data_IF_567867702267
#
_entry.id   IF_567867702267
#
_cell.length_a   1.000
_cell.length_b   1.000
_cell.length_c   1.000
_cell.angle_alpha   90.00
_cell.angle_beta   90.00
_cell.angle_gamma   90.00
#
_symmetry.space_group_name_H-M   'P 1'
#
loop_
_entity.id
_entity.type
_entity.pdbx_description
1 polymer ?
#
# COMPACT_ATOMS: atom_id res chain seq x y z
N UNK A 1 -30.54 -5.11 1.35
CA UNK A 1 -29.84 -5.75 0.67
C UNK A 1 -28.74 -4.90 -0.15
N UNK A 2 -27.77 -5.27 -0.05
CA UNK A 2 -26.49 -4.51 -0.44
C UNK A 2 -26.82 -4.87 -2.03
N UNK A 3 -26.73 -3.36 -2.92
CA UNK A 3 -27.24 -3.28 -4.30
C UNK A 3 -25.62 -4.20 -5.15
N UNK A 4 -25.67 -4.55 -6.11
CA UNK A 4 -24.51 -5.29 -6.99
C UNK A 4 -23.37 -3.49 -7.29
N UNK A 5 -24.23 -2.96 -6.67
CA UNK A 5 -23.34 -1.66 -7.13
C UNK A 5 -21.86 -1.37 -5.74
N UNK A 6 -22.77 -1.63 -4.60
CA UNK A 6 -21.99 -1.92 -3.21
C UNK A 6 -20.68 -2.87 -3.39
N UNK A 7 -21.12 -4.40 -3.77
CA UNK A 7 -19.69 -5.18 -4.05
C UNK A 7 -18.61 -4.56 -5.23
N UNK A 8 -19.16 -3.92 -6.24
CA UNK A 8 -18.30 -3.70 -7.42
C UNK A 8 -17.54 -2.68 -7.18
N UNK A 9 -18.40 -1.50 -6.01
CA UNK A 9 -17.68 -0.28 -5.51
C UNK A 9 -16.74 -1.28 -4.42
N UNK A 10 -17.04 -1.53 -3.56
CA UNK A 10 -15.52 -3.07 -2.58
C UNK A 10 -14.62 -3.16 -3.61
N UNK A 11 -14.91 -4.13 -4.35
CA UNK A 11 -14.08 -4.66 -5.51
C UNK A 11 -13.08 -3.38 -5.98
N UNK A 12 -13.59 -2.40 -6.78
CA UNK A 12 -12.41 -1.57 -7.02
C UNK A 12 -11.74 -0.79 -6.13
N UNK A 13 -12.36 -0.47 -5.33
CA UNK A 13 -11.58 0.53 -3.90
C UNK A 13 -10.52 -0.67 -3.35
N UNK A 14 -10.85 -2.10 -3.00
CA UNK A 14 -9.54 -2.82 -2.83
C UNK A 14 -8.61 -3.09 -3.60
N UNK A 15 -9.09 -2.99 -5.21
CA UNK A 15 -7.86 -3.23 -6.45
C UNK A 15 -6.87 -2.13 -6.27
N UNK A 16 -8.07 -0.40 -6.63
CA UNK A 16 -7.07 0.51 -6.21
C UNK A 16 -6.19 0.78 -4.71
N UNK A 17 -6.54 0.42 -4.05
CA UNK A 17 -5.66 0.21 -2.33
C UNK A 17 -4.54 -1.11 -2.70
N UNK A 18 -4.77 -2.01 -2.98
CA UNK A 18 -3.62 -3.06 -3.61
C UNK A 18 -2.40 -2.33 -4.53
N UNK A 19 -2.64 -1.99 -5.46
CA UNK A 19 -2.23 -0.93 -6.49
C UNK A 19 -1.13 -0.30 -6.41
N UNK A 20 -1.66 1.22 -5.28
CA UNK A 20 -1.05 1.74 -4.26
C UNK A 20 -0.47 0.99 -3.31
N UNK A 21 -0.54 -0.05 -2.77
CA UNK A 21 0.85 -0.09 -2.03
C UNK A 21 2.04 -1.14 -2.51
N UNK A 22 1.30 -1.60 -3.73
CA UNK A 22 2.93 -2.34 -4.65
C UNK A 22 3.48 -1.19 -5.75
N UNK A 23 2.74 -0.38 -6.06
CA UNK A 23 3.78 1.09 -6.67
C UNK A 23 4.19 1.85 -5.85
N UNK A 24 3.94 1.73 -4.27
CA UNK A 24 4.78 2.76 -3.32
C UNK A 24 6.00 1.43 -2.90
N UNK A 25 5.65 -0.12 -2.72
CA UNK A 25 6.88 -0.93 -2.72
C UNK A 25 8.04 -0.92 -3.69
N UNK A 26 7.43 -0.93 -4.86
CA UNK A 26 8.17 -0.37 -6.46
C UNK A 26 9.31 0.48 -5.85
N UNK A 27 8.26 1.84 -5.78
CA UNK A 27 9.01 2.91 -5.81
C UNK A 27 10.81 2.84 -5.09
N UNK A 28 9.62 2.11 -3.81
CA UNK A 28 11.25 2.06 -2.62
C UNK A 28 12.20 1.23 -2.59
N UNK A 29 11.64 0.08 -3.64
CA UNK A 29 13.00 -0.72 -4.35
C UNK A 29 13.70 -0.76 -5.14
N UNK A 30 12.95 0.12 -6.40
CA UNK A 30 13.49 0.36 -7.62
C UNK A 30 14.56 1.79 -7.68
N UNK A 31 13.92 3.23 -6.92
CA UNK A 31 14.53 3.87 -7.12
C UNK A 31 15.21 4.49 -5.13
N UNK A 32 14.77 3.94 -4.52
CA UNK A 32 15.29 3.69 -3.23
C UNK A 32 16.25 2.85 -2.78
N UNK A 33 17.09 1.92 -3.02
CA UNK A 33 17.84 0.69 -2.54
C UNK A 33 17.29 -0.16 -2.30
N UNK A 34 16.40 -0.30 -2.04
CA UNK A 34 15.41 -1.57 -1.21
C UNK A 34 15.18 -1.48 0.08
N UNK A 35 15.35 -2.48 0.07
CA UNK A 35 14.71 -2.38 2.11
C UNK A 35 15.63 -3.26 2.78
N UNK A 36 15.69 -3.06 4.03
CA UNK A 36 16.64 -3.28 4.84
C UNK A 36 15.76 -3.39 6.27
N UNK A 37 16.60 -4.56 7.14
CA UNK A 37 15.88 -4.12 8.34
C UNK A 37 17.12 -4.36 9.21
N UNK A 38 18.45 -3.30 9.35
CA UNK A 38 19.95 -3.41 9.96
C UNK A 38 19.60 -2.17 10.81
N UNK A 39 18.73 -1.20 10.88
CA UNK A 39 18.78 -0.04 11.17
C UNK A 39 19.53 1.00 10.55
N UNK A 40 19.66 1.37 8.99
CA UNK A 40 20.24 1.80 8.02
C UNK A 40 19.31 2.14 7.58
N UNK A 41 19.59 3.46 6.50
CA UNK A 41 18.66 4.17 6.20
C UNK A 41 17.54 3.59 5.07
N UNK A 42 17.39 2.12 4.65
CA UNK A 42 16.90 1.30 3.99
C UNK A 42 15.49 1.04 4.88
N UNK A 43 16.30 1.02 6.07
CA UNK A 43 15.14 0.59 6.97
C UNK A 43 13.57 1.64 6.72
N UNK A 44 14.45 2.81 6.93
CA UNK A 44 13.16 4.33 6.52
C UNK A 44 12.51 3.94 5.51
N UNK A 45 12.91 3.06 4.62
CA UNK A 45 12.44 2.88 3.45
C UNK A 45 10.91 1.76 3.42
N UNK A 46 10.80 1.30 4.71
CA UNK A 46 9.60 0.27 5.24
C UNK A 46 8.37 1.59 5.69
N UNK A 47 8.75 2.84 6.27
CA UNK A 47 8.00 3.85 6.80
C UNK A 47 6.96 3.73 5.86
N UNK A 48 7.63 4.50 4.16
CA UNK A 48 6.27 4.81 3.34
C UNK A 48 5.46 4.10 2.86
N UNK A 49 5.49 2.65 2.73
CA UNK A 49 5.40 1.12 2.60
C UNK A 49 4.23 1.04 3.70
N UNK A 50 4.26 0.94 4.63
CA UNK A 50 3.81 0.90 5.77
C UNK A 50 2.53 2.02 6.16
N UNK A 51 2.91 2.98 5.90
CA UNK A 51 1.96 4.33 6.17
C UNK A 51 0.79 4.00 4.89
N UNK A 52 0.95 3.63 3.81
CA UNK A 52 0.18 3.65 2.15
C UNK A 52 -0.53 2.50 2.92
N UNK A 53 -0.58 1.40 3.02
CA UNK A 53 -0.44 0.01 3.60
C UNK A 53 -1.45 0.07 4.96
N UNK A 54 -1.43 0.80 5.95
CA UNK A 54 -2.14 0.52 7.28
C UNK A 54 -2.93 2.15 7.05
N UNK A 55 -2.05 3.00 6.68
CA UNK A 55 -3.68 4.10 7.01
C UNK A 55 -4.26 4.79 6.32
N UNK A 56 -3.48 4.16 4.64
CA UNK A 56 -4.92 4.82 3.54
C UNK A 56 -5.78 3.42 3.17
N UNK A 57 -5.17 2.39 3.14
CA UNK A 57 -6.04 1.16 2.18
C UNK A 57 -6.40 0.39 3.75
N UNK A 58 -5.92 0.21 4.47
CA UNK A 58 -6.62 -0.70 5.60
C UNK A 58 -7.40 0.30 6.90
N UNK A 59 -6.93 1.41 6.64
CA UNK A 59 -7.71 2.39 7.35
C UNK A 59 -9.29 2.76 7.01
N UNK A 60 -8.83 2.80 5.35
CA UNK A 60 -10.20 3.41 4.47
C UNK A 60 -11.02 2.03 3.63
N UNK A 61 -10.96 1.24 4.20
CA UNK A 61 -11.79 0.04 3.85
C UNK A 61 -12.48 -0.28 4.68
#
# INVERSE_FOLDING_TARGET
MASGWFYLSCMVLGSLGSMCILFTAYWMQYWRGGFAWDGTVLMFNWHPVLMVAGMVVLYGA
#
